data_IF_864281300292
#
_entry.id   IF_864281300292
#
_cell.length_a   1.000
_cell.length_b   1.000
_cell.length_c   1.000
_cell.angle_alpha   90.00
_cell.angle_beta   90.00
_cell.angle_gamma   90.00
#
_symmetry.space_group_name_H-M   'P 1'
#
loop_
_entity.id
_entity.type
_entity.pdbx_description
1 polymer ?
#
# COMPACT_ATOMS: atom_id res chain seq x y z
N UNK A 1 -28.12 -10.20 -10.36
CA UNK A 1 -26.54 -10.01 -10.83
C UNK A 1 -25.70 -9.69 -10.04
N UNK A 2 -24.31 -9.89 -9.66
CA UNK A 2 -23.85 -8.94 -8.96
C UNK A 2 -23.13 -7.61 -9.37
N UNK A 3 -23.19 -6.74 -8.32
CA UNK A 3 -22.94 -5.32 -8.71
C UNK A 3 -21.22 -4.98 -8.36
N UNK A 4 -20.42 -4.08 -8.64
CA UNK A 4 -19.26 -3.73 -8.55
C UNK A 4 -19.23 -3.44 -6.94
N UNK A 5 -20.26 -3.11 -6.44
CA UNK A 5 -20.21 -2.05 -4.85
C UNK A 5 -20.74 -3.68 -3.77
N UNK A 6 -20.96 -4.97 -4.63
CA UNK A 6 -21.10 -5.83 -3.66
C UNK A 6 -20.56 -6.77 -2.98
N UNK A 7 -20.12 -6.95 -1.92
CA UNK A 7 -19.43 -7.81 -0.66
C UNK A 7 -19.05 -8.89 -1.83
N UNK A 8 -17.31 -9.39 -1.23
CA UNK A 8 -16.42 -10.66 -2.01
C UNK A 8 -15.74 -10.99 -0.48
N UNK A 9 -15.42 -12.39 -1.16
CA UNK A 9 -14.80 -13.11 -0.32
C UNK A 9 -13.50 -13.40 -0.92
N UNK A 10 -12.58 -12.74 -0.56
CA UNK A 10 -11.56 -13.19 -0.95
C UNK A 10 -10.58 -13.97 -0.41
N UNK A 11 -10.16 -15.21 -0.65
CA UNK A 11 -10.00 -15.97 0.34
C UNK A 11 -10.15 -16.03 1.86
N UNK A 12 -9.25 -15.17 2.68
CA UNK A 12 -9.28 -15.14 3.99
C UNK A 12 -10.07 -13.40 4.07
N UNK A 13 -9.68 -12.96 3.42
CA UNK A 13 -10.19 -11.29 2.78
C UNK A 13 -11.77 -10.78 2.93
N UNK A 14 -12.82 -10.42 3.28
CA UNK A 14 -13.84 -9.67 3.38
C UNK A 14 -13.90 -8.33 2.67
N UNK A 15 -13.69 -8.46 1.36
CA UNK A 15 -13.80 -7.27 1.42
C UNK A 15 -15.58 -6.45 0.68
N UNK A 16 -15.34 -5.21 1.05
CA UNK A 16 -17.13 -4.73 1.47
C UNK A 16 -17.81 -3.96 -0.38
N UNK A 17 -16.99 -4.37 -1.15
CA UNK A 17 -17.43 -4.10 -2.59
C UNK A 17 -16.08 -5.13 -3.16
N UNK A 18 -16.31 -4.58 -4.83
CA UNK A 18 -15.28 -5.69 -5.75
C UNK A 18 -14.51 -4.38 -6.43
N UNK A 19 -13.91 -3.54 -6.23
CA UNK A 19 -13.64 -2.57 -6.39
C UNK A 19 -12.02 -2.13 -5.74
N UNK A 20 -10.92 -2.31 -6.50
CA UNK A 20 -9.17 -3.02 -6.05
C UNK A 20 -8.74 -1.72 -6.35
N UNK A 21 -7.81 -1.72 -5.42
CA UNK A 21 -6.44 -0.37 -5.79
C UNK A 21 -5.25 -1.34 -6.54
N UNK A 22 -4.98 -0.47 -7.52
CA UNK A 22 -3.88 -1.73 -8.34
C UNK A 22 -2.60 -1.30 -7.28
N UNK A 23 -1.47 -1.74 -7.81
CA UNK A 23 -0.40 -1.15 -7.44
C UNK A 23 -0.05 -0.10 -8.04
N UNK A 24 0.69 1.07 -7.53
CA UNK A 24 1.51 1.99 -8.29
C UNK A 24 2.32 2.71 -7.89
N UNK A 25 3.44 2.67 -8.35
CA UNK A 25 4.52 3.07 -7.60
C UNK A 25 4.43 4.46 -7.79
N UNK A 26 4.44 5.51 -6.51
CA UNK A 26 4.07 6.72 -6.38
C UNK A 26 5.65 7.62 -6.29
N UNK A 27 6.53 6.77 -5.35
CA UNK A 27 8.04 7.78 -5.55
C UNK A 27 7.83 8.62 -4.25
N UNK A 28 6.72 8.34 -3.06
CA UNK A 28 6.96 9.47 -2.43
C UNK A 28 7.75 9.43 -0.56
N UNK A 29 8.17 8.04 -0.80
CA UNK A 29 8.97 7.46 0.82
C UNK A 29 10.40 8.53 0.68
N UNK A 30 10.74 8.54 1.74
CA UNK A 30 12.44 9.55 1.96
C UNK A 30 13.18 8.99 0.82
N UNK A 31 13.99 9.12 0.73
CA UNK A 31 15.71 8.51 0.84
C UNK A 31 16.09 7.47 1.03
N UNK A 32 15.62 7.52 2.24
CA UNK A 32 16.15 6.28 3.28
C UNK A 32 15.07 5.45 3.03
N UNK A 33 14.25 5.29 2.12
CA UNK A 33 13.10 4.79 1.58
C UNK A 33 11.97 4.26 3.15
N UNK A 34 12.17 5.31 3.65
CA UNK A 34 11.07 5.18 4.92
C UNK A 34 9.64 6.04 4.39
N UNK A 35 8.08 5.57 4.65
CA UNK A 35 6.92 5.49 4.11
C UNK A 35 6.88 7.45 5.08
N UNK A 36 6.22 7.96 4.25
CA UNK A 36 5.93 9.46 4.77
C UNK A 36 4.64 9.50 5.11
N UNK A 37 4.23 11.04 5.42
CA UNK A 37 2.48 11.13 5.56
C UNK A 37 2.14 11.59 4.23
N UNK A 38 2.74 11.48 3.07
CA UNK A 38 2.43 11.95 2.24
C UNK A 38 1.41 10.28 1.51
N UNK A 39 2.32 9.32 1.73
CA UNK A 39 1.57 8.09 1.50
C UNK A 39 0.52 7.88 2.26
N UNK A 40 0.71 7.59 3.60
CA UNK A 40 -0.61 7.84 4.53
C UNK A 40 -1.78 8.52 3.93
N UNK A 41 -1.67 9.91 3.73
CA UNK A 41 -2.67 10.61 3.13
C UNK A 41 -3.27 9.71 1.93
N UNK A 42 -2.59 9.72 0.72
CA UNK A 42 -2.65 8.72 -0.05
C UNK A 42 -3.42 7.46 -0.33
N UNK A 43 -3.02 6.65 0.74
CA UNK A 43 -4.05 5.62 1.27
C UNK A 43 -5.07 5.59 1.72
N UNK A 44 -5.17 6.55 2.51
CA UNK A 44 -6.52 7.31 3.00
C UNK A 44 -7.70 7.78 2.55
N UNK A 45 -7.24 8.29 1.49
CA UNK A 45 -8.09 9.11 0.19
C UNK A 45 -8.66 7.80 -0.65
N UNK A 46 -7.97 6.68 -0.65
CA UNK A 46 -8.52 5.46 -1.60
C UNK A 46 -9.32 4.10 -0.36
N UNK A 47 -9.46 4.45 0.56
CA UNK A 47 -9.26 3.35 1.83
C UNK A 47 -11.20 2.89 1.66
N UNK A 48 -11.62 3.48 0.90
CA UNK A 48 -13.19 3.20 0.58
C UNK A 48 -13.14 2.00 -0.28
N UNK A 49 -12.41 1.70 -1.20
CA UNK A 49 -12.24 0.52 -2.30
C UNK A 49 -11.94 -0.74 -1.24
N UNK A 50 -12.55 -1.95 -2.17
CA UNK A 50 -12.84 -3.22 -1.25
C UNK A 50 -11.46 -3.72 -0.76
N UNK A 51 -9.93 -3.25 -1.49
CA UNK A 51 -8.74 -3.97 -0.96
C UNK A 51 -7.64 -2.90 -1.69
N UNK A 52 -7.09 -2.90 -0.80
CA UNK A 52 -5.92 -1.86 -1.45
C UNK A 52 -4.40 -3.17 -1.70
N UNK A 53 -3.99 -2.91 -2.97
CA UNK A 53 -2.68 -3.90 -3.13
C UNK A 53 -1.52 -2.40 -3.46
N UNK A 54 -0.90 -2.23 -2.20
CA UNK A 54 -0.02 -1.23 -1.99
C UNK A 54 1.53 -1.12 -3.34
N UNK A 55 1.82 0.04 -2.99
CA UNK A 55 2.80 0.00 -4.10
C UNK A 55 4.14 -1.27 -4.17
N UNK A 56 5.01 -1.02 -4.96
CA UNK A 56 6.35 -2.14 -4.78
C UNK A 56 7.14 -1.75 -3.50
N UNK A 57 7.46 -2.19 -3.03
CA UNK A 57 8.17 -2.23 -1.71
C UNK A 57 9.58 -3.06 -1.56
N UNK A 58 11.02 -2.24 -1.34
CA UNK A 58 11.46 -3.05 -1.01
C UNK A 58 12.00 -3.81 -0.19
N UNK A 59 12.15 -5.29 -0.35
CA UNK A 59 12.56 -6.13 1.03
C UNK A 59 14.05 -5.76 1.51
N UNK A 60 15.05 -5.36 0.95
CA UNK A 60 16.50 -5.12 0.81
C UNK A 60 16.86 -4.14 -0.04
N UNK A 61 18.36 -3.10 0.49
CA UNK A 61 18.60 -2.18 -0.09
C UNK A 61 19.32 -2.90 -1.61
N UNK A 62 19.32 -4.27 -1.48
CA UNK A 62 20.06 -4.42 -3.16
C UNK A 62 18.70 -4.84 -4.08
N UNK A 63 17.76 -4.69 -3.46
CA UNK A 63 16.58 -4.97 -3.93
C UNK A 63 15.81 -4.29 -5.02
N UNK A 64 16.09 -2.73 -4.68
CA UNK A 64 15.95 -1.31 -4.58
C UNK A 64 16.13 -0.91 -6.18
N UNK A 65 14.84 -1.17 -6.51
CA UNK A 65 14.81 -0.54 -8.33
C UNK A 65 14.87 1.29 -8.97
N UNK A 66 13.92 1.90 -7.81
CA UNK A 66 13.56 3.20 -8.19
C UNK A 66 13.98 4.61 -7.02
N UNK A 67 14.23 5.46 -7.16
CA UNK A 67 14.52 6.36 -6.14
C UNK A 67 13.35 6.93 -4.84
N UNK A 68 13.17 6.86 -3.67
CA UNK A 68 12.24 7.28 -2.53
C UNK A 68 10.50 5.99 -3.49
N UNK A 69 11.04 5.18 -3.25
CA UNK A 69 10.33 4.16 -3.00
C UNK A 69 10.45 3.49 -1.49
N UNK A 70 9.21 2.80 -1.16
CA UNK A 70 9.18 2.57 0.26
C UNK A 70 10.15 1.49 0.59
N UNK A 71 10.29 0.93 1.45
CA UNK A 71 11.23 0.01 1.59
C UNK A 71 10.79 -1.15 3.09
N UNK A 72 10.54 -2.11 3.35
CA UNK A 72 10.32 -3.13 4.51
C UNK A 72 11.36 -3.78 5.05
N UNK A 73 12.64 -3.26 5.33
CA UNK A 73 13.58 -3.77 6.04
C UNK A 73 14.35 -3.41 7.55
N UNK A 74 13.78 -2.26 7.64
CA UNK A 74 14.74 -1.41 9.15
C UNK A 74 13.03 -1.67 9.76
N UNK A 75 13.91 -1.64 11.03
CA UNK A 75 12.71 -1.19 12.09
C UNK A 75 11.89 0.18 12.03
N UNK A 76 12.97 1.15 11.13
CA UNK A 76 12.28 2.63 11.33
C UNK A 76 11.23 2.60 9.97
N UNK A 77 11.50 1.61 8.86
CA UNK A 77 10.51 1.25 8.26
C UNK A 77 9.01 0.74 8.54
N UNK A 78 9.48 0.02 9.30
CA UNK A 78 8.20 -0.63 9.69
C UNK A 78 7.16 0.05 10.51
N UNK A 79 8.04 0.39 11.62
CA UNK A 79 6.90 1.60 12.36
C UNK A 79 6.58 2.54 11.39
N UNK A 80 7.40 3.27 10.57
CA UNK A 80 6.19 3.74 9.47
C UNK A 80 5.28 3.68 8.67
N UNK A 81 5.29 2.29 8.42
CA UNK A 81 4.32 1.49 7.64
C UNK A 81 2.98 1.18 8.41
N UNK A 82 3.30 1.09 10.13
CA UNK A 82 1.36 1.29 10.64
C UNK A 82 1.33 2.11 10.63
N UNK A 83 1.03 3.14 10.13
CA UNK A 83 -0.14 4.38 10.06
C UNK A 83 -0.55 4.18 9.00
N UNK A 84 0.03 3.44 7.61
CA UNK A 84 -0.26 3.70 6.78
C UNK A 84 -1.41 2.28 6.30
N UNK A 85 -1.46 0.98 7.17
CA UNK A 85 -2.16 -0.07 6.90
C UNK A 85 -3.12 0.10 8.34
#
# INVERSE_FOLDING_TARGET
MPSLFDPITLGAIDAPNRILMAPLTRSRATKDHVPTDLMIEYYRQRASAGLIISEATGISRQGLGWPSTPGLWTDEQVEAWKPVT
#
